data_IF_073544042583
#
_entry.id   IF_073544042583
#
_cell.length_a   1.000
_cell.length_b   1.000
_cell.length_c   1.000
_cell.angle_alpha   90.00
_cell.angle_beta   90.00
_cell.angle_gamma   90.00
#
_symmetry.space_group_name_H-M   'P 1'
#
loop_
_entity.id
_entity.type
_entity.pdbx_description
1 polymer ?
#
# COMPACT_ATOMS: atom_id res chain seq x y z
N UNK A 1 3.35 20.34 -15.47
CA UNK A 1 3.75 20.76 -15.05
C UNK A 1 2.99 21.94 -13.63
N UNK A 2 2.21 20.36 -13.26
CA UNK A 2 1.53 20.63 -11.64
C UNK A 2 1.64 20.38 -10.82
N UNK A 3 2.96 19.12 -11.07
CA UNK A 3 3.60 18.33 -9.85
C UNK A 3 4.71 19.52 -9.17
N UNK A 4 5.08 20.55 -9.67
CA UNK A 4 5.54 22.25 -8.94
C UNK A 4 5.22 22.72 -8.30
N UNK A 5 3.37 22.67 -8.18
CA UNK A 5 2.51 23.74 -7.81
C UNK A 5 2.03 22.99 -6.02
N UNK A 6 1.78 22.03 -6.13
CA UNK A 6 1.25 21.73 -4.70
C UNK A 6 2.04 21.35 -3.72
N UNK A 7 3.68 21.78 -3.76
CA UNK A 7 4.62 21.76 -2.48
C UNK A 7 5.02 23.51 -2.25
N UNK A 8 5.05 24.01 -3.39
CA UNK A 8 5.28 25.51 -3.40
C UNK A 8 4.15 26.36 -2.01
N UNK A 9 2.86 25.93 -1.98
CA UNK A 9 1.90 26.09 -0.90
C UNK A 9 1.98 26.24 0.11
N UNK A 10 2.90 25.14 0.36
CA UNK A 10 3.01 24.58 1.69
C UNK A 10 4.84 24.04 1.98
N UNK A 11 5.11 24.81 2.87
CA UNK A 11 6.66 25.07 3.18
C UNK A 11 7.00 24.11 3.90
N UNK A 12 5.99 23.21 5.16
CA UNK A 12 5.55 22.24 5.77
C UNK A 12 5.87 21.31 5.59
N UNK A 13 5.48 20.80 4.43
CA UNK A 13 4.91 19.68 3.38
C UNK A 13 6.47 19.43 2.70
N UNK A 14 6.78 20.38 2.42
CA UNK A 14 8.29 20.15 1.42
C UNK A 14 9.03 19.63 2.28
N UNK A 15 9.37 20.04 3.67
CA UNK A 15 10.67 19.71 4.73
C UNK A 15 9.95 18.29 5.31
N UNK A 16 8.79 17.71 5.31
CA UNK A 16 8.46 16.62 5.37
C UNK A 16 8.14 15.65 4.63
N UNK A 17 8.34 16.09 3.83
CA UNK A 17 8.61 14.99 2.20
C UNK A 17 9.63 14.53 1.76
N UNK A 18 10.72 15.70 2.58
CA UNK A 18 12.01 15.81 1.75
C UNK A 18 12.69 14.56 3.54
N UNK A 19 11.91 14.87 4.84
CA UNK A 19 12.45 13.79 5.88
C UNK A 19 12.18 12.44 5.51
N UNK A 20 10.81 12.84 4.62
CA UNK A 20 10.41 10.97 3.97
C UNK A 20 11.25 10.28 2.81
N UNK A 21 12.00 10.95 2.07
CA UNK A 21 12.50 10.46 0.32
C UNK A 21 13.48 10.77 0.23
N UNK A 22 14.34 11.51 1.04
CA UNK A 22 15.60 11.93 0.90
C UNK A 22 16.52 11.53 2.17
N UNK A 23 16.04 11.49 2.79
CA UNK A 23 16.92 10.69 4.53
C UNK A 23 17.34 9.04 3.44
N UNK A 24 18.17 8.72 3.38
CA UNK A 24 19.08 7.84 2.98
C UNK A 24 18.55 6.82 3.97
N UNK A 25 18.56 7.20 5.74
CA UNK A 25 18.31 6.01 6.74
C UNK A 25 16.75 5.99 7.08
N UNK A 26 15.94 6.75 5.88
CA UNK A 26 14.60 6.86 6.52
C UNK A 26 14.09 5.44 5.83
N UNK A 27 13.46 4.48 6.72
CA UNK A 27 13.33 2.94 5.99
C UNK A 27 11.85 2.57 5.47
N UNK A 28 11.00 3.95 5.24
CA UNK A 28 9.57 4.45 5.03
C UNK A 28 9.76 4.81 3.65
N UNK A 29 9.19 3.65 2.71
CA UNK A 29 9.26 3.76 1.37
C UNK A 29 7.58 3.94 0.64
N UNK A 30 7.53 3.90 -0.99
CA UNK A 30 6.10 4.06 -0.91
C UNK A 30 5.95 3.22 -2.39
N UNK A 31 5.08 2.18 -2.46
CA UNK A 31 4.69 1.34 -3.20
C UNK A 31 4.04 0.86 -4.14
N UNK A 32 3.13 0.70 -5.09
CA UNK A 32 2.36 0.48 -5.76
C UNK A 32 2.30 -1.17 -6.34
N UNK A 33 1.31 -2.22 -5.24
CA UNK A 33 1.32 -3.71 -5.70
C UNK A 33 0.26 -3.95 -6.46
N UNK A 34 0.47 -4.46 -7.06
CA UNK A 34 -0.73 -5.34 -8.33
C UNK A 34 -1.44 -6.73 -7.96
N UNK A 35 -2.47 -6.94 -7.47
CA UNK A 35 -3.05 -7.43 -7.19
C UNK A 35 -3.69 -8.71 -8.37
N UNK A 36 -2.93 -9.75 -8.57
CA UNK A 36 -3.49 -11.14 -9.79
C UNK A 36 -4.37 -11.44 -9.38
N UNK A 37 -5.14 -12.10 -10.31
CA UNK A 37 -6.33 -13.06 -10.68
C UNK A 37 -6.31 -13.90 -9.43
N UNK A 38 -5.34 -14.81 -9.31
CA UNK A 38 -5.05 -15.68 -8.34
C UNK A 38 -4.59 -15.39 -6.82
N UNK A 39 -3.80 -14.32 -6.69
CA UNK A 39 -3.89 -13.72 -5.69
C UNK A 39 -5.00 -13.79 -4.45
N UNK A 40 -4.76 -14.56 -3.55
CA UNK A 40 -5.97 -14.57 -1.86
C UNK A 40 -6.82 -13.88 -1.43
N UNK A 41 -6.18 -12.65 -1.62
CA UNK A 41 -6.84 -11.15 -1.52
C UNK A 41 -7.99 -10.85 -2.72
N UNK A 42 -7.64 -11.46 -3.71
CA UNK A 42 -9.50 -11.72 -4.65
C UNK A 42 -10.05 -11.66 -4.37
N UNK A 43 -11.47 -10.91 -4.28
CA UNK A 43 -12.48 -10.83 -3.43
C UNK A 43 -12.50 -10.94 -2.25
N UNK A 44 -11.38 -10.68 -1.49
CA UNK A 44 -11.38 -10.26 -0.23
C UNK A 44 -11.72 -8.92 0.35
N UNK A 45 -11.61 -8.60 1.82
CA UNK A 45 -11.38 -7.05 1.90
C UNK A 45 -10.46 -6.82 2.67
N UNK A 46 -10.25 -5.06 2.54
CA UNK A 46 -8.72 -4.98 3.19
C UNK A 46 -8.45 -4.91 5.03
N UNK A 47 -9.20 -5.04 5.31
CA UNK A 47 -9.18 -5.57 6.69
C UNK A 47 -8.61 -7.08 7.03
N UNK A 48 -9.05 -7.84 5.67
CA UNK A 48 -8.42 -9.64 5.63
C UNK A 48 -7.05 -9.12 5.91
N UNK A 49 -6.25 -8.41 4.68
CA UNK A 49 -4.81 -8.56 4.29
C UNK A 49 -3.39 -8.20 5.57
N UNK A 50 -4.25 -7.85 6.90
CA UNK A 50 -3.46 -8.00 8.23
C UNK A 50 -1.76 -6.93 8.03
N UNK A 51 -1.50 -6.59 6.90
CA UNK A 51 0.16 -5.93 6.40
C UNK A 51 0.52 -5.18 7.88
N UNK A 52 -0.30 -4.15 8.63
CA UNK A 52 0.28 -3.38 9.92
C UNK A 52 0.68 -4.37 11.04
N UNK A 53 0.18 -5.27 10.80
CA UNK A 53 0.53 -6.57 11.99
C UNK A 53 1.84 -7.35 11.73
N UNK A 54 2.02 -7.68 10.70
CA UNK A 54 3.40 -8.42 9.63
C UNK A 54 4.30 -7.87 9.29
N UNK A 55 4.25 -6.91 8.69
CA UNK A 55 5.17 -6.26 8.54
C UNK A 55 5.51 -5.10 8.56
N UNK A 56 4.58 -4.42 9.03
CA UNK A 56 4.05 -2.98 9.84
C UNK A 56 4.33 -2.09 8.26
N UNK A 57 3.13 -2.56 7.58
CA UNK A 57 2.66 -1.59 6.35
C UNK A 57 1.33 -1.20 6.43
N UNK A 58 0.70 0.14 6.23
CA UNK A 58 -0.51 0.54 5.37
C UNK A 58 -0.56 0.62 4.42
N UNK A 59 -1.98 -0.01 3.93
CA UNK A 59 -2.59 0.72 2.98
C UNK A 59 -3.42 1.62 2.91
N UNK A 60 -2.49 2.90 2.12
CA UNK A 60 -3.14 4.01 2.23
C UNK A 60 -4.36 4.25 0.95
N UNK A 61 -4.14 3.56 -0.06
CA UNK A 61 -4.75 3.51 -1.65
C UNK A 61 -5.43 2.30 -1.98
N UNK A 62 -6.30 2.14 -2.69
CA UNK A 62 -6.96 1.37 -3.95
C UNK A 62 -7.32 1.73 -5.02
N UNK A 63 -6.77 1.55 -6.06
CA UNK A 63 -6.85 1.49 -7.59
C UNK A 63 -7.27 0.44 -8.43
N UNK A 64 -8.36 0.83 -8.48
CA UNK A 64 -9.30 -0.59 -9.38
C UNK A 64 -8.77 -0.14 -10.90
N UNK A 65 -9.09 -1.60 -11.69
CA UNK A 65 -8.24 -1.82 -12.74
C UNK A 65 -8.89 -0.59 -14.03
N UNK A 66 -9.86 -0.26 -13.72
CA UNK A 66 -10.75 0.68 -14.72
C UNK A 66 -9.92 2.49 -14.02
N UNK A 67 -9.37 2.45 -13.41
CA UNK A 67 -8.63 3.94 -12.53
C UNK A 67 -9.27 4.01 -11.69
N UNK A 68 -10.65 3.84 -11.08
CA UNK A 68 -11.21 4.56 -10.00
C UNK A 68 -9.99 4.64 -8.77
N UNK A 69 -9.76 5.61 -8.32
CA UNK A 69 -8.87 5.42 -6.94
C UNK A 69 -9.87 5.65 -5.41
N UNK A 70 -9.52 5.21 -4.66
CA UNK A 70 -10.12 5.37 -3.14
C UNK A 70 -8.64 5.37 -2.60
N UNK A 71 -8.71 6.82 -1.65
CA UNK A 71 -7.87 7.04 -0.88
C UNK A 71 -8.13 6.30 0.37
N UNK A 72 -7.52 6.28 1.47
CA UNK A 72 -7.71 5.53 2.68
C UNK A 72 -8.66 4.71 3.05
N UNK A 73 -8.96 3.79 2.12
CA UNK A 73 -10.08 2.62 1.89
C UNK A 73 -10.56 1.93 3.03
N UNK A 74 -11.38 2.02 3.22
CA UNK A 74 -12.32 1.11 4.88
C UNK A 74 -11.74 0.14 4.62
N UNK A 75 -11.73 -0.87 5.93
CA UNK A 75 -11.49 -2.35 6.45
C UNK A 75 -12.56 -3.13 5.18
N UNK A 76 -14.18 -2.75 5.29
CA UNK A 76 -14.59 -3.18 4.46
C UNK A 76 -15.09 -3.36 2.88
N UNK A 77 -13.87 -2.64 2.52
CA UNK A 77 -13.92 -2.22 0.77
C UNK A 77 -13.17 -3.56 0.21
N UNK A 78 -13.68 -3.95 -1.01
CA UNK A 78 -13.55 -5.35 -1.49
C UNK A 78 -12.34 -4.61 -2.77
N UNK A 79 -11.46 -6.18 -2.48
CA UNK A 79 -10.33 -5.90 -3.71
C UNK A 79 -10.93 -6.76 -4.80
N UNK A 80 -10.24 -6.02 -6.10
CA UNK A 80 -10.37 -6.73 -6.95
C UNK A 80 -9.24 -6.94 -7.80
N UNK A 81 -9.37 -8.03 -9.06
CA UNK A 81 -8.49 -8.87 -9.72
C UNK A 81 -7.82 -7.66 -10.31
N UNK A 82 -6.38 -7.36 -10.85
CA UNK A 82 -5.88 -5.85 -11.27
C UNK A 82 -6.01 -4.97 -10.75
N UNK A 83 -6.30 -4.68 -9.32
CA UNK A 83 -6.66 -3.54 -8.95
C UNK A 83 -4.90 -2.99 -8.44
N UNK A 84 -4.22 -2.07 -8.09
CA UNK A 84 -3.25 -1.99 -7.33
C UNK A 84 -3.39 -1.29 -5.68
N UNK A 85 -2.85 -1.56 -4.70
CA UNK A 85 -2.52 -1.18 -3.46
C UNK A 85 -1.24 -0.24 -3.35
N UNK A 86 -1.89 0.97 -2.88
CA UNK A 86 -0.31 2.04 -2.49
C UNK A 86 -0.25 1.83 -1.10
N UNK A 87 0.91 1.16 -0.98
CA UNK A 87 1.45 0.89 0.29
C UNK A 87 2.39 1.83 0.80
N UNK A 88 2.44 2.01 2.17
CA UNK A 88 3.65 2.57 2.55
C UNK A 88 4.47 1.94 3.86
N UNK A 89 5.17 1.74 4.59
CA UNK A 89 6.14 1.00 5.19
C UNK A 89 7.55 0.80 5.13
N UNK A 90 8.39 0.19 6.04
CA UNK A 90 9.52 -0.11 6.04
C UNK A 90 9.76 -1.01 4.08
N UNK A 91 11.13 -0.48 3.50
CA UNK A 91 10.93 -1.12 2.52
C UNK A 91 10.97 -2.53 2.18
N UNK A 92 11.24 -3.44 3.69
CA UNK A 92 11.79 -4.65 3.49
C UNK A 92 10.16 -5.71 3.96
N UNK A 93 9.54 -4.79 4.83
CA UNK A 93 7.94 -4.76 5.25
C UNK A 93 7.08 -4.71 4.20
N UNK A 94 7.43 -3.93 2.97
CA UNK A 94 7.08 -3.91 1.71
C UNK A 94 7.11 -5.33 0.67
N UNK A 95 8.33 -5.16 0.76
CA UNK A 95 9.08 -6.46 -0.26
C UNK A 95 8.07 -7.76 0.43
N UNK A 96 8.21 -8.01 1.39
CA UNK A 96 7.44 -9.10 2.60
C UNK A 96 5.43 -8.78 2.03
N UNK A 97 5.53 -8.20 1.82
CA UNK A 97 3.63 -8.05 1.68
C UNK A 97 3.58 -7.95 0.07
N UNK A 98 4.44 -7.40 -0.67
CA UNK A 98 4.43 -7.95 -2.13
C UNK A 98 4.88 -9.26 -2.28
N UNK A 99 5.27 -10.06 -1.73
CA UNK A 99 5.69 -11.72 -1.42
C UNK A 99 4.45 -12.35 -1.76
N UNK A 100 3.57 -11.79 -0.24
CA UNK A 100 2.63 -12.39 0.25
C UNK A 100 1.31 -12.19 -0.32
N UNK A 101 1.13 -11.13 -1.14
CA UNK A 101 0.02 -10.79 -2.36
C UNK A 101 -0.01 -11.68 -3.27
N UNK A 102 1.03 -12.23 -3.61
CA UNK A 102 1.42 -13.24 -5.27
C UNK A 102 1.06 -14.39 -4.75
N UNK A 103 0.66 -14.67 -3.53
CA UNK A 103 0.52 -16.59 -2.89
C UNK A 103 -1.30 -16.39 -3.47
N UNK A 104 -1.38 -17.88 -3.72
CA UNK A 104 -2.83 -18.24 -4.27
C UNK A 104 -3.67 -18.92 -2.88
N UNK A 105 -3.03 -18.96 -1.73
CA UNK A 105 -3.61 -19.14 -0.39
C UNK A 105 -3.20 -18.27 0.01
N UNK A 106 -4.14 -17.75 1.25
CA UNK A 106 -3.94 -16.69 2.37
C UNK A 106 -2.68 -17.31 3.42
N UNK A 107 -1.49 -16.68 3.73
CA UNK A 107 -0.40 -17.02 4.73
C UNK A 107 -1.33 -17.38 5.68
N UNK A 108 -0.64 -18.87 6.65
CA UNK A 108 -1.10 -18.97 8.02
C UNK A 108 -0.53 -17.42 9.19
N UNK A 109 0.17 -17.11 8.74
CA UNK A 109 0.95 -15.76 9.49
C UNK A 109 -0.12 -14.75 9.50
N UNK A 110 -1.05 -15.20 8.80
CA UNK A 110 -2.39 -13.86 7.94
C UNK A 110 -3.31 -14.39 9.12
N UNK A 111 -3.83 -15.54 9.42
CA UNK A 111 -5.25 -16.32 9.46
C UNK A 111 -5.36 -15.90 11.14
N UNK A 112 -4.12 -15.94 11.80
CA UNK A 112 -4.83 -15.46 13.37
C UNK A 112 -3.92 -14.19 14.10
N UNK A 113 -4.74 -13.27 13.59
CA UNK A 113 -4.25 -12.12 13.67
C UNK A 113 -5.43 -11.11 13.84
#
# INVERSE_FOLDING_TARGET
AQRINAIAIRPDMENLLQEFLYKQDTLLDMEEAKITKTSWLTLGKIRDASFREVANVTIIGLRYKDGRFIPMPKGDTTITEGSKLLLIGPSEGIRKVKKLIRKTEQPEEMRNV
#
